data_IF_353251058679
#
_entry.id   IF_353251058679
#
_cell.length_a   1.000
_cell.length_b   1.000
_cell.length_c   1.000
_cell.angle_alpha   90.00
_cell.angle_beta   90.00
_cell.angle_gamma   90.00
#
_symmetry.space_group_name_H-M   'P 1'
#
loop_
_entity.id
_entity.type
_entity.pdbx_description
1 polymer ?
#
# COMPACT_ATOMS: atom_id res chain seq x y z
N UNK A 1 -3.22 -4.42 17.69
CA UNK A 1 -2.47 -5.19 16.47
C UNK A 1 -2.91 -3.90 15.57
N UNK A 2 -1.73 -3.01 14.79
CA UNK A 2 -1.65 -2.32 14.36
C UNK A 2 -2.12 -3.09 12.43
N UNK A 3 -3.25 -1.82 12.19
CA UNK A 3 -3.35 -2.07 10.95
C UNK A 3 -3.01 -1.03 9.81
N UNK A 4 -2.67 -2.14 8.80
CA UNK A 4 -2.17 -0.65 7.42
C UNK A 4 -2.78 -1.00 6.16
N UNK A 5 -3.49 -0.25 5.35
CA UNK A 5 -4.37 -0.60 4.09
C UNK A 5 -3.64 0.07 3.40
N UNK A 6 -3.20 -0.41 2.04
CA UNK A 6 -2.14 0.51 0.90
C UNK A 6 -3.54 0.42 -0.03
N UNK A 7 -3.67 1.57 -0.84
CA UNK A 7 -4.77 2.23 -1.63
C UNK A 7 -4.17 2.42 -2.87
N UNK A 8 -4.82 2.38 -4.22
CA UNK A 8 -4.50 2.81 -5.19
C UNK A 8 -6.01 2.72 -6.39
N UNK A 9 -5.85 2.97 -7.21
CA UNK A 9 -6.82 3.13 -8.16
C UNK A 9 -7.55 1.84 -8.56
N UNK A 10 -7.23 0.70 -9.18
CA UNK A 10 -7.03 -0.48 -9.56
C UNK A 10 -6.85 -1.18 -8.36
N UNK A 11 -5.68 -1.36 -7.55
CA UNK A 11 -5.19 -2.22 -6.81
C UNK A 11 -4.93 -3.87 -7.43
N UNK A 12 -4.40 -3.52 -8.76
CA UNK A 12 -3.61 -4.32 -9.43
C UNK A 12 -1.74 -4.62 -9.61
N UNK A 13 -1.76 -2.50 -9.40
CA UNK A 13 -0.11 -2.67 -9.91
C UNK A 13 0.59 -2.33 -7.98
N UNK A 14 0.27 -0.38 -7.50
CA UNK A 14 1.01 -0.06 -6.89
C UNK A 14 0.76 -0.37 -5.51
N UNK A 15 -0.35 -0.59 -5.09
CA UNK A 15 -1.00 -1.04 -4.11
C UNK A 15 -0.85 -2.45 -3.13
N UNK A 16 -0.93 -3.76 -4.44
CA UNK A 16 -0.38 -5.07 -4.05
C UNK A 16 0.97 -4.84 -4.25
N UNK A 17 1.55 -4.15 -4.78
CA UNK A 17 3.14 -4.05 -4.70
C UNK A 17 3.79 -3.70 -3.07
N UNK A 18 3.03 -2.52 -2.92
CA UNK A 18 3.27 -1.77 -1.56
C UNK A 18 3.02 -3.01 -0.38
N UNK A 19 1.93 -3.42 -0.76
CA UNK A 19 1.55 -4.77 0.46
C UNK A 19 2.50 -5.81 0.51
N UNK A 20 2.64 -6.67 -0.66
CA UNK A 20 3.72 -7.54 -0.55
C UNK A 20 4.96 -7.24 -0.18
N UNK A 21 5.64 -5.86 -0.56
CA UNK A 21 7.12 -5.47 -0.25
C UNK A 21 7.03 -5.29 1.47
N UNK A 22 6.34 -4.60 2.16
CA UNK A 22 5.75 -4.16 3.18
C UNK A 22 5.62 -5.45 4.40
N UNK A 23 4.84 -6.44 3.69
CA UNK A 23 4.75 -7.80 4.27
C UNK A 23 6.22 -8.03 4.54
N UNK A 24 6.84 -8.53 3.49
CA UNK A 24 8.23 -8.93 3.91
C UNK A 24 9.13 -8.38 4.36
N UNK A 25 8.96 -7.17 4.87
CA UNK A 25 9.51 -6.15 5.76
C UNK A 25 8.92 -6.77 7.76
N UNK A 26 8.10 -6.56 7.08
CA UNK A 26 7.39 -7.16 8.51
C UNK A 26 7.48 -8.29 8.88
N UNK A 27 7.52 -9.45 8.18
CA UNK A 27 8.04 -10.86 8.30
C UNK A 27 9.69 -10.95 8.63
N UNK A 28 10.62 -10.04 8.13
CA UNK A 28 11.87 -10.22 8.20
C UNK A 28 12.46 -9.72 9.26
N UNK A 29 11.42 -8.38 9.82
CA UNK A 29 11.68 -8.02 11.41
C UNK A 29 11.14 -8.97 12.72
N UNK A 30 10.27 -9.67 12.26
CA UNK A 30 9.79 -10.76 13.16
C UNK A 30 8.20 -9.52 13.99
N UNK A 31 7.99 -9.32 12.91
CA UNK A 31 6.71 -7.73 13.44
C UNK A 31 5.00 -8.41 12.73
N UNK A 32 4.84 -9.75 12.32
CA UNK A 32 4.05 -10.10 11.75
C UNK A 32 2.72 -10.26 12.56
N UNK A 33 2.81 -10.48 13.96
CA UNK A 33 2.22 -11.06 14.99
C UNK A 33 1.63 -9.84 15.26
N UNK A 34 2.35 -8.12 15.15
CA UNK A 34 1.84 -6.84 15.44
C UNK A 34 0.97 -5.92 14.06
N UNK A 35 1.54 -6.48 13.14
CA UNK A 35 0.96 -5.61 12.21
C UNK A 35 0.49 -6.79 11.47
N UNK A 36 -0.83 -6.32 11.11
CA UNK A 36 -1.75 -6.45 9.68
C UNK A 36 -1.55 -5.48 8.78
N UNK A 37 -1.84 -5.86 7.63
CA UNK A 37 -1.54 -5.66 6.02
C UNK A 37 -2.47 -5.81 5.07
N UNK A 38 -2.84 -5.00 4.67
CA UNK A 38 -3.73 -5.62 3.30
C UNK A 38 -3.75 -4.57 2.01
N UNK A 39 -4.72 -4.35 1.73
CA UNK A 39 -4.52 -3.42 0.25
C UNK A 39 -5.74 -3.45 -0.90
N UNK A 40 -6.69 -1.88 -1.18
CA UNK A 40 -7.80 -1.93 -1.64
C UNK A 40 -8.03 -1.23 -3.11
N UNK A 41 -8.68 -0.56 -3.81
CA UNK A 41 -8.91 -0.28 -4.65
C UNK A 41 -9.85 0.73 -4.60
N UNK A 42 -9.93 2.27 -5.00
CA UNK A 42 -10.70 3.89 -5.06
C UNK A 42 -11.57 3.15 -6.27
N UNK A 43 -12.11 2.46 -6.81
CA UNK A 43 -12.62 1.99 -7.81
C UNK A 43 -13.20 0.29 -8.38
N UNK A 44 -13.88 0.08 -8.37
CA UNK A 44 -14.60 -1.41 -8.90
C UNK A 44 -14.08 -1.88 -10.85
N UNK A 45 -13.49 -0.99 -11.12
CA UNK A 45 -12.58 -1.59 -12.86
C UNK A 45 -12.16 -3.28 -12.30
N UNK A 46 -10.71 -3.09 -11.87
CA UNK A 46 -10.42 -4.30 -11.81
C UNK A 46 -10.82 -5.42 -10.30
N UNK A 47 -11.71 -5.24 -10.42
CA UNK A 47 -12.19 -6.29 -8.95
C UNK A 47 -12.28 -7.58 -8.96
N UNK A 48 -11.88 -8.56 -7.73
CA UNK A 48 -11.43 -9.83 -8.23
C UNK A 48 -10.41 -9.75 -9.22
N UNK A 49 -9.80 -8.98 -10.37
CA UNK A 49 -8.58 -9.23 -11.19
C UNK A 49 -7.32 -9.65 -9.62
N UNK A 50 -5.95 -10.40 -10.61
CA UNK A 50 -4.79 -10.93 -9.70
C UNK A 50 -4.01 -9.72 -10.29
N UNK A 51 -2.99 -9.60 -9.46
CA UNK A 51 -1.83 -8.73 -9.51
C UNK A 51 -1.49 -8.54 -11.29
N UNK A 52 -1.46 -7.48 -11.72
CA UNK A 52 -0.70 -7.31 -12.60
C UNK A 52 0.77 -7.65 -13.29
N UNK A 53 0.68 -7.82 -14.40
CA UNK A 53 1.74 -9.01 -14.59
C UNK A 53 3.48 -8.35 -14.21
N UNK A 54 3.49 -7.04 -14.83
CA UNK A 54 4.58 -6.34 -14.57
C UNK A 54 5.24 -5.93 -13.02
N UNK A 55 3.68 -5.98 -12.12
CA UNK A 55 4.16 -6.07 -10.81
C UNK A 55 4.71 -7.21 -10.43
N UNK A 56 4.22 -8.20 -10.93
CA UNK A 56 4.07 -9.64 -10.39
C UNK A 56 5.81 -10.19 -10.81
N UNK A 57 6.19 -9.88 -11.85
CA UNK A 57 7.74 -10.12 -12.74
C UNK A 57 8.92 -9.58 -11.68
N UNK A 58 8.21 -8.09 -11.43
CA UNK A 58 9.57 -7.16 -10.66
C UNK A 58 9.19 -7.97 -9.67
N UNK A 59 8.56 -8.36 -8.76
CA UNK A 59 8.55 -8.74 -7.62
C UNK A 59 9.37 -9.72 -7.18
N UNK A 60 8.92 -10.65 -8.33
CA UNK A 60 9.21 -12.17 -8.14
C UNK A 60 10.98 -12.18 -8.23
N UNK A 61 11.61 -10.92 -8.93
CA UNK A 61 13.26 -11.09 -9.30
C UNK A 61 14.14 -10.62 -7.52
N UNK A 62 12.74 -10.26 -6.86
CA UNK A 62 13.16 -10.45 -5.11
C UNK A 62 12.77 -11.13 -4.43
N UNK A 63 12.28 -12.08 -5.07
CA UNK A 63 11.59 -13.65 -4.79
C UNK A 63 10.57 -12.96 -3.39
N UNK A 64 9.52 -12.06 -3.79
CA UNK A 64 8.40 -11.75 -3.31
C UNK A 64 7.16 -12.59 -4.26
N UNK A 65 6.22 -13.34 -3.69
CA UNK A 65 5.34 -13.86 -3.87
C UNK A 65 4.00 -12.73 -4.44
N UNK A 66 3.29 -13.10 -4.78
CA UNK A 66 1.61 -11.85 -4.68
C UNK A 66 0.37 -13.32 -5.38
N UNK A 67 0.51 -14.45 -4.74
CA UNK A 67 0.06 -15.78 -4.79
C UNK A 67 -1.19 -15.54 -3.93
N UNK A 68 -2.50 -15.57 -4.54
CA UNK A 68 -3.36 -15.12 -3.29
C UNK A 68 -4.01 -13.77 -3.40
N UNK A 69 -3.15 -12.64 -4.42
CA UNK A 69 -3.70 -11.22 -4.05
C UNK A 69 -4.51 -11.01 -5.61
N UNK A 70 -6.02 -10.65 -4.60
CA UNK A 70 -6.86 -9.99 -5.97
C UNK A 70 -7.26 -8.78 -5.46
N UNK A 71 -7.40 -7.84 -6.50
CA UNK A 71 -7.84 -6.88 -6.37
C UNK A 71 -9.61 -6.91 -5.53
N UNK A 72 -9.76 -5.66 -4.85
CA UNK A 72 -11.04 -5.17 -4.27
C UNK A 72 -10.90 -3.78 -3.79
N UNK A 73 -12.56 -3.48 -3.51
CA UNK A 73 -12.63 -1.85 -3.67
C UNK A 73 -12.88 -1.89 -2.05
N UNK A 74 -12.29 -0.33 -1.79
CA UNK A 74 -12.51 0.12 -0.30
C UNK A 74 -13.91 -0.34 0.11
N UNK A 75 -14.17 -1.37 1.35
CA UNK A 75 -15.40 -1.10 2.16
C UNK A 75 -15.31 -0.43 3.76
N UNK A 76 -16.57 -0.50 4.18
CA UNK A 76 -16.28 -0.06 5.93
C UNK A 76 -15.97 -0.52 6.93
N UNK A 77 -15.87 -1.94 6.53
CA UNK A 77 -14.45 -2.60 7.24
C UNK A 77 -13.42 -2.12 7.44
N UNK A 78 -12.70 -1.29 6.28
CA UNK A 78 -11.64 -0.60 6.34
C UNK A 78 -10.98 0.86 7.14
N UNK A 79 -12.45 1.23 7.92
CA UNK A 79 -12.31 2.25 8.63
C UNK A 79 -11.87 2.02 9.96
N UNK A 80 -11.73 0.71 10.18
CA UNK A 80 -10.88 0.46 10.96
C UNK A 80 -9.29 0.54 11.45
N UNK A 81 -8.79 0.47 9.93
CA UNK A 81 -7.77 0.97 9.82
C UNK A 81 -7.01 1.30 10.77
N UNK A 82 -5.84 1.67 10.68
CA UNK A 82 -4.69 2.65 11.55
C UNK A 82 -4.12 3.93 10.44
N UNK A 83 -3.85 2.90 9.67
CA UNK A 83 -3.24 4.12 8.53
C UNK A 83 -3.73 3.58 7.31
N UNK A 84 -3.94 4.08 6.05
CA UNK A 84 -4.77 4.53 4.76
C UNK A 84 -3.60 5.07 4.32
N UNK A 85 -2.94 4.26 3.44
CA UNK A 85 -1.86 4.67 2.33
C UNK A 85 -2.34 5.18 0.82
N UNK A 86 -2.26 6.21 0.11
CA UNK A 86 -2.34 5.93 -0.98
C UNK A 86 -0.98 6.64 -1.39
N UNK A 87 -0.91 6.24 -3.17
CA UNK A 87 0.37 6.53 -3.45
C UNK A 87 0.35 7.59 -4.22
N UNK A 88 -0.55 8.26 -4.88
CA UNK A 88 -0.76 9.71 -5.04
C UNK A 88 -1.85 10.50 -4.62
N UNK A 89 -1.77 11.96 -5.00
CA UNK A 89 -2.47 12.69 -4.40
C UNK A 89 -4.14 12.30 -4.98
N UNK A 90 -4.20 11.78 -6.25
CA UNK A 90 -5.87 11.32 -6.58
C UNK A 90 -6.44 10.28 -6.08
N UNK A 91 -5.56 9.34 -5.32
CA UNK A 91 -5.76 8.04 -4.29
C UNK A 91 -6.12 8.90 -3.58
N UNK A 92 -5.68 10.14 -2.80
CA UNK A 92 -5.84 10.34 -1.58
C UNK A 92 -7.11 11.44 -1.61
N UNK A 93 -7.62 11.64 -2.72
CA UNK A 93 -8.51 12.68 -2.64
C UNK A 93 -9.88 11.80 -2.81
N UNK A 94 -9.62 10.68 -4.14
CA UNK A 94 -10.34 9.14 -4.04
C UNK A 94 -10.74 8.60 -2.37
N UNK A 95 -9.80 8.49 -1.82
CA UNK A 95 -10.05 7.88 0.01
C UNK A 95 -11.17 9.07 0.27
N UNK A 96 -10.55 10.39 0.67
CA UNK A 96 -11.28 11.07 1.42
C UNK A 96 -12.77 11.04 0.88
N UNK A 97 -13.05 10.73 -0.01
CA UNK A 97 -14.51 10.68 -0.94
C UNK A 97 -14.80 9.70 -0.24
N UNK A 98 -14.67 8.61 -0.12
CA UNK A 98 -14.88 7.36 0.40
C UNK A 98 -15.22 7.41 1.81
N UNK A 99 -14.58 8.77 2.50
CA UNK A 99 -14.28 8.35 3.93
C UNK A 99 -15.55 9.40 4.64
N UNK A 100 -15.55 10.23 3.88
CA UNK A 100 -16.87 11.37 4.34
C UNK A 100 -16.51 11.45 5.86
N UNK A 101 -15.47 12.00 6.38
CA UNK A 101 -15.43 12.29 7.64
C UNK A 101 -15.65 11.33 8.86
N UNK A 102 -15.87 9.90 8.48
CA UNK A 102 -15.69 8.96 9.33
C UNK A 102 -14.36 8.29 9.70
N UNK A 103 -13.46 8.93 9.42
CA UNK A 103 -12.38 8.21 9.80
C UNK A 103 -11.37 9.25 10.81
N UNK A 104 -10.62 8.44 11.90
CA UNK A 104 -9.98 9.37 12.84
C UNK A 104 -8.47 8.89 12.88
N UNK A 105 -7.79 7.61 11.86
CA UNK A 105 -6.76 7.40 11.54
C UNK A 105 -5.81 8.29 10.60
N UNK A 106 -4.52 7.37 10.39
CA UNK A 106 -4.04 8.44 9.18
C UNK A 106 -3.91 8.13 8.08
N UNK A 107 -4.32 9.08 7.08
CA UNK A 107 -4.38 9.34 6.05
C UNK A 107 -2.94 10.05 5.44
N UNK A 108 -2.05 9.38 4.36
CA UNK A 108 -0.91 10.21 3.89
C UNK A 108 -0.86 9.26 2.55
N UNK A 109 0.09 10.20 1.81
CA UNK A 109 0.58 9.21 -0.02
C UNK A 109 1.84 8.49 0.93
N UNK A 110 2.49 7.58 0.70
CA UNK A 110 3.45 6.32 1.10
C UNK A 110 4.85 7.18 1.16
N UNK A 111 5.22 7.85 0.18
CA UNK A 111 6.36 8.64 0.27
C UNK A 111 6.50 9.69 1.26
N UNK A 112 5.34 10.54 1.75
CA UNK A 112 5.45 11.12 2.50
C UNK A 112 5.81 11.18 4.22
N UNK A 113 6.25 9.52 4.37
CA UNK A 113 6.72 8.74 5.24
C UNK A 113 8.11 8.92 4.96
N UNK A 114 8.78 8.95 3.91
CA UNK A 114 9.95 9.37 3.09
C UNK A 114 10.33 10.80 3.24
N UNK A 115 9.45 11.67 3.89
CA UNK A 115 9.70 13.23 3.67
C UNK A 115 9.89 13.64 2.44
N UNK A 116 9.13 13.08 1.36
CA UNK A 116 9.08 13.82 0.12
C UNK A 116 7.75 13.88 -0.29
N UNK A 117 7.18 15.06 -0.71
CA UNK A 117 6.29 15.72 -1.43
C UNK A 117 6.04 15.58 -2.71
N UNK A 118 5.92 14.26 -3.06
CA UNK A 118 5.75 13.21 -4.16
C UNK A 118 4.76 12.43 -4.48
N UNK A 119 4.07 11.64 -5.66
CA UNK A 119 3.63 10.78 -6.28
C UNK A 119 4.62 9.93 -6.13
N UNK A 120 3.73 8.28 -6.36
CA UNK A 120 4.48 7.36 -7.26
C UNK A 120 4.23 6.65 -8.09
N UNK A 121 4.39 7.45 -9.34
CA UNK A 121 3.74 6.92 -10.60
C UNK A 121 3.11 5.96 -10.93
N UNK A 122 1.78 5.92 -11.63
CA UNK A 122 1.44 4.59 -12.29
C UNK A 122 2.05 3.55 -13.26
N UNK A 123 2.67 2.48 -12.48
CA UNK A 123 3.04 1.91 -13.75
C UNK A 123 2.36 1.07 -15.08
N UNK A 124 1.07 1.47 -14.60
CA UNK A 124 -0.04 0.98 -15.90
C UNK A 124 0.40 2.18 -17.34
N UNK A 125 0.48 3.34 -16.88
CA UNK A 125 1.10 4.55 -17.69
C UNK A 125 2.51 5.01 -18.33
N UNK A 126 3.45 4.68 -17.43
CA UNK A 126 4.54 4.65 -17.17
C UNK A 126 5.52 3.30 -17.96
N UNK A 127 4.96 2.06 -17.67
CA UNK A 127 5.50 0.80 -18.06
C UNK A 127 6.74 0.80 -17.23
N UNK A 128 7.13 1.57 -16.29
CA UNK A 128 8.28 1.51 -15.49
C UNK A 128 7.94 1.00 -13.97
N UNK A 129 8.10 -0.25 -14.10
CA UNK A 129 8.20 -1.23 -12.90
C UNK A 129 9.47 -0.65 -11.95
N UNK A 130 10.20 -0.85 -12.21
CA UNK A 130 11.66 -0.62 -11.72
C UNK A 130 11.67 0.85 -10.19
N UNK A 131 11.08 1.79 -11.52
CA UNK A 131 10.96 2.81 -10.73
C UNK A 131 9.82 2.95 -9.26
N UNK A 132 9.00 2.62 -9.70
CA UNK A 132 7.87 2.28 -8.76
C UNK A 132 7.98 1.07 -7.50
N UNK A 133 8.94 0.16 -7.89
CA UNK A 133 9.28 -0.74 -7.02
C UNK A 133 10.36 -0.03 -6.07
N UNK A 134 11.13 0.72 -6.74
CA UNK A 134 12.18 1.45 -5.61
C UNK A 134 11.63 2.67 -4.84
N UNK A 135 10.57 3.04 -5.22
CA UNK A 135 9.67 4.41 -4.09
C UNK A 135 9.09 3.34 -3.41
N UNK A 136 8.67 2.19 -4.21
CA UNK A 136 7.21 1.52 -3.02
C UNK A 136 8.66 1.18 -1.40
N UNK A 137 9.54 0.60 -2.17
CA UNK A 137 10.52 0.09 -0.76
C UNK A 137 11.01 1.37 0.03
N UNK A 138 11.32 2.56 -0.38
CA UNK A 138 11.77 3.63 0.01
C UNK A 138 10.63 4.10 1.05
N UNK A 139 9.58 4.01 0.51
CA UNK A 139 8.58 4.69 1.49
C UNK A 139 7.96 3.86 2.35
N UNK A 140 8.28 2.37 2.14
CA UNK A 140 7.39 1.00 2.79
C UNK A 140 8.63 1.17 4.19
N UNK A 141 9.93 1.50 3.69
CA UNK A 141 11.08 1.09 4.80
C UNK A 141 11.02 2.35 5.58
N UNK A 142 10.26 3.38 5.37
CA UNK A 142 10.16 4.48 6.52
C UNK A 142 8.67 4.89 6.90
N UNK A 143 7.96 4.10 6.45
CA UNK A 143 7.10 3.87 7.62
C UNK A 143 6.63 2.80 7.83
N UNK A 144 7.52 1.77 8.48
CA UNK A 144 7.58 0.68 8.98
C UNK A 144 8.66 1.27 10.41
N UNK A 145 9.45 2.09 10.11
CA UNK A 145 10.11 3.50 10.97
C UNK A 145 9.28 4.27 11.76
N UNK A 146 7.91 4.66 10.90
CA UNK A 146 7.45 5.68 11.75
C UNK A 146 6.29 4.65 12.83
N UNK A 147 5.74 3.64 12.28
CA UNK A 147 5.13 2.86 12.87
C UNK A 147 5.86 2.24 14.11
N UNK A 148 7.14 1.43 14.37
CA UNK A 148 8.15 0.89 15.39
C UNK A 148 8.08 2.26 15.96
N UNK A 149 8.28 3.77 15.55
CA UNK A 149 8.41 4.58 16.59
C UNK A 149 7.36 5.48 17.50
N UNK A 150 6.10 5.19 16.77
CA UNK A 150 4.55 6.00 16.97
C UNK A 150 3.76 4.98 17.54
N UNK A 151 3.89 3.74 17.35
CA UNK A 151 2.52 3.12 17.23
C UNK A 151 2.56 1.78 18.17
N UNK A 152 4.14 0.77 17.95
CA UNK A 152 4.23 0.11 18.32
C UNK A 152 5.58 0.33 19.12
N UNK A 153 5.71 -0.04 20.32
CA UNK A 153 7.08 -0.26 21.61
C UNK A 153 7.50 -1.19 21.39
N UNK A 154 8.16 -1.34 20.24
CA UNK A 154 9.39 -2.62 19.26
C UNK A 154 10.92 -1.60 19.85
#
# INVERSE_FOLDING_TARGET
>A
MVQVLFVCLGNICRSPMAEAVFRKMVDTEGLNQQIYIDSAATSSWEHGNPVHRGTRERLAKEGISTVGMYSRILNDDDLSADYIIGMDESNIMNIEKFLRNRYSGRVNRLLEYAGEDRDILDPWYTDDFDTTYNDVVKGCRALLEFIKKYDCNM
#
